data_IF_072391707692
#
_entry.id   IF_072391707692
#
_cell.length_a   1.000
_cell.length_b   1.000
_cell.length_c   1.000
_cell.angle_alpha   90.00
_cell.angle_beta   90.00
_cell.angle_gamma   90.00
#
_symmetry.space_group_name_H-M   'P 1'
#
loop_
_entity.id
_entity.type
_entity.pdbx_description
1 polymer ?
#
# COMPACT_ATOMS: atom_id res chain seq x y z
N UNK A 1 19.98 21.30 27.97
CA UNK A 1 20.00 20.07 27.71
C UNK A 1 18.01 19.85 27.99
N UNK A 2 17.64 20.18 27.03
CA UNK A 2 15.82 19.78 27.77
C UNK A 2 15.74 18.39 27.08
N UNK A 3 15.79 17.32 28.14
CA UNK A 3 15.10 16.04 27.47
C UNK A 3 14.27 15.96 27.47
N UNK A 4 13.16 15.66 26.46
CA UNK A 4 12.26 15.33 25.95
C UNK A 4 11.20 13.79 26.36
N UNK A 5 11.42 13.26 27.24
CA UNK A 5 11.43 11.88 27.63
C UNK A 5 10.02 11.78 27.74
N UNK A 6 9.78 11.37 26.16
CA UNK A 6 8.47 11.16 26.07
C UNK A 6 8.29 9.59 26.18
N UNK A 7 8.19 9.21 27.65
CA UNK A 7 7.87 8.05 27.70
C UNK A 7 6.21 7.42 27.93
N UNK A 8 5.84 7.00 26.54
CA UNK A 8 5.01 6.08 25.90
C UNK A 8 5.41 5.28 26.49
N UNK A 9 4.53 4.05 26.87
CA UNK A 9 4.78 2.81 27.63
C UNK A 9 5.17 1.88 25.97
N UNK A 10 6.81 1.40 26.19
CA UNK A 10 7.52 1.34 25.02
C UNK A 10 6.94 -0.32 25.09
N UNK A 11 6.26 -0.95 25.82
CA UNK A 11 6.03 -2.23 25.86
C UNK A 11 4.43 -2.48 24.70
N UNK A 12 3.76 -1.65 24.85
CA UNK A 12 2.42 -1.84 24.13
C UNK A 12 2.31 -1.29 22.62
N UNK A 13 3.52 -0.18 22.67
CA UNK A 13 3.94 0.43 20.81
C UNK A 13 3.71 -0.32 19.49
N UNK A 14 4.75 -1.08 19.66
CA UNK A 14 5.27 -2.25 18.98
C UNK A 14 4.29 -3.04 18.25
N UNK A 15 3.57 -3.80 19.49
CA UNK A 15 2.35 -4.76 19.48
C UNK A 15 1.23 -4.51 18.96
N UNK A 16 0.72 -3.19 18.86
CA UNK A 16 -0.17 -2.11 18.66
C UNK A 16 -0.08 -2.19 17.49
N UNK A 17 1.34 -1.45 16.68
CA UNK A 17 1.81 -1.49 15.26
C UNK A 17 1.42 -2.76 14.83
N UNK A 18 2.04 -3.42 15.01
CA UNK A 18 2.03 -5.20 14.24
C UNK A 18 0.94 -5.01 14.30
N UNK A 19 -0.20 -5.50 15.08
CA UNK A 19 -1.73 -5.39 14.96
C UNK A 19 -2.44 -4.45 13.94
N UNK A 20 -2.16 -3.50 14.21
CA UNK A 20 -2.81 -2.68 12.91
C UNK A 20 -2.24 -2.78 11.69
N UNK A 21 -0.83 -3.19 11.90
CA UNK A 21 -0.36 -3.43 10.33
C UNK A 21 -0.87 -4.90 9.49
N UNK A 22 -1.12 -5.96 10.88
CA UNK A 22 -2.32 -7.47 10.54
C UNK A 22 -3.31 -7.04 10.12
N UNK A 23 -3.99 -5.67 10.77
CA UNK A 23 -5.26 -5.92 10.36
C UNK A 23 -5.56 -4.99 9.05
N UNK A 24 -4.63 -4.36 8.50
CA UNK A 24 -4.66 -3.28 7.56
C UNK A 24 -4.49 -4.51 5.97
N UNK A 25 -2.99 -5.41 6.51
CA UNK A 25 -2.78 -6.02 5.05
C UNK A 25 -4.03 -7.11 4.56
N UNK A 26 -4.82 -7.73 5.43
CA UNK A 26 -6.10 -8.39 4.45
C UNK A 26 -6.99 -7.63 4.08
N UNK A 27 -7.21 -6.46 4.67
CA UNK A 27 -8.12 -5.49 3.53
C UNK A 27 -7.51 -5.06 2.33
N UNK A 28 -6.32 -4.87 2.20
CA UNK A 28 -5.15 -4.30 1.51
C UNK A 28 -5.62 -5.32 0.39
N UNK A 29 -5.16 -6.79 0.69
CA UNK A 29 -5.15 -8.03 -0.26
C UNK A 29 -6.14 -8.54 -0.55
N UNK A 30 -6.86 -8.85 0.26
CA UNK A 30 -8.57 -8.88 0.22
C UNK A 30 -8.69 -8.14 -1.04
N UNK A 31 -8.84 -6.71 -0.98
CA UNK A 31 -9.44 -6.35 -2.10
C UNK A 31 -8.24 -6.26 -3.49
N UNK A 32 -7.01 -6.01 -3.54
CA UNK A 32 -6.33 -6.92 -4.57
C UNK A 32 -7.04 -8.29 -4.89
N UNK A 33 -7.15 -9.06 -4.72
CA UNK A 33 -7.84 -10.45 -5.05
C UNK A 33 -9.13 -10.08 -5.56
N UNK A 34 -9.84 -9.25 -4.59
CA UNK A 34 -11.89 -9.15 -4.97
C UNK A 34 -11.58 -7.98 -6.68
N UNK A 35 -10.66 -7.28 -6.93
CA UNK A 35 -10.37 -6.64 -7.78
C UNK A 35 -10.26 -7.29 -9.12
N UNK A 36 -9.97 -8.77 -8.88
CA UNK A 36 -9.52 -9.87 -10.25
C UNK A 36 -11.63 -9.52 -10.85
N UNK A 37 -12.00 -9.87 -10.17
CA UNK A 37 -13.76 -10.31 -10.22
C UNK A 37 -14.65 -9.24 -10.56
N UNK A 38 -14.20 -8.07 -9.22
CA UNK A 38 -15.44 -7.51 -8.98
C UNK A 38 -15.33 -6.12 -10.10
N UNK A 39 -16.32 -4.94 -10.36
CA UNK A 39 -16.78 -4.39 -10.90
C UNK A 39 -15.95 -3.12 -10.09
N UNK A 40 -15.88 -1.73 -10.27
CA UNK A 40 -15.39 -0.77 -9.59
C UNK A 40 -15.77 0.11 -8.32
N UNK A 41 -14.84 0.18 -7.46
CA UNK A 41 -15.64 -0.22 -6.08
C UNK A 41 -16.52 1.11 -5.96
N UNK A 42 -17.09 1.05 -4.93
CA UNK A 42 -18.17 1.95 -4.45
C UNK A 42 -16.60 3.00 -3.64
N UNK A 43 -17.37 4.03 -3.63
CA UNK A 43 -16.65 5.02 -2.84
C UNK A 43 -16.34 4.80 -1.56
N UNK A 44 -17.12 4.13 -0.37
CA UNK A 44 -16.76 3.60 0.79
C UNK A 44 -15.77 2.45 0.94
N UNK A 45 -15.69 1.45 -0.22
CA UNK A 45 -14.79 0.50 -0.39
C UNK A 45 -13.20 0.96 -0.78
N UNK A 46 -13.51 2.20 -1.74
CA UNK A 46 -12.28 2.60 -1.82
C UNK A 46 -11.66 3.75 -0.57
N UNK A 47 -11.99 4.30 -0.13
CA UNK A 47 -12.21 5.18 1.13
C UNK A 47 -11.23 3.49 2.20
N UNK A 48 -12.07 2.78 2.65
CA UNK A 48 -11.40 1.69 3.44
C UNK A 48 -10.30 1.07 3.27
N UNK A 49 -9.96 1.05 1.46
CA UNK A 49 -8.65 0.36 0.92
C UNK A 49 -7.42 1.13 0.85
N UNK A 50 -7.83 2.88 0.03
CA UNK A 50 -7.06 3.47 0.67
C UNK A 50 -6.34 4.02 1.93
N UNK A 51 -7.65 3.98 2.77
CA UNK A 51 -7.19 4.42 4.42
C UNK A 51 -5.90 3.24 4.94
N UNK A 52 -6.61 1.57 4.68
CA UNK A 52 -5.84 0.83 4.74
C UNK A 52 -4.52 0.74 4.32
N UNK A 53 -4.31 0.86 2.99
CA UNK A 53 -3.07 0.78 2.33
C UNK A 53 -2.10 1.94 2.83
N UNK A 54 -2.72 3.74 3.69
CA UNK A 54 -2.13 4.45 3.73
C UNK A 54 -1.53 4.13 5.44
N UNK A 55 -2.41 3.84 6.19
CA UNK A 55 -1.97 3.30 7.57
C UNK A 55 -0.93 2.11 7.48
N UNK A 56 -1.24 1.43 6.91
CA UNK A 56 -0.20 -0.19 6.70
C UNK A 56 0.86 0.64 6.37
N UNK A 57 1.39 1.46 5.52
CA UNK A 57 2.46 2.12 5.23
C UNK A 57 3.42 3.06 6.14
N UNK A 58 2.29 3.74 6.76
CA UNK A 58 2.88 4.09 8.28
C UNK A 58 3.43 3.69 9.17
N UNK A 59 2.69 2.62 9.47
CA UNK A 59 3.30 1.87 10.69
C UNK A 59 4.21 0.51 10.13
N UNK A 60 4.16 0.40 8.59
CA UNK A 60 5.36 0.13 7.84
C UNK A 60 6.60 0.86 8.51
N UNK A 61 6.33 2.39 8.26
CA UNK A 61 7.87 3.41 8.13
C UNK A 61 7.73 3.38 9.99
N UNK A 62 7.17 3.36 10.93
CA UNK A 62 7.47 3.07 12.08
C UNK A 62 8.21 2.03 12.60
N UNK A 63 7.71 0.59 12.18
CA UNK A 63 8.44 -0.95 12.37
C UNK A 63 9.62 -1.07 11.81
N UNK A 64 9.75 -0.61 10.75
CA UNK A 64 11.12 -0.84 10.28
C UNK A 64 11.97 -0.21 10.61
N UNK A 65 13.02 -0.92 10.45
CA UNK A 65 14.18 0.17 11.42
C UNK A 65 15.25 0.95 10.16
N UNK A 66 14.97 0.45 8.58
CA UNK A 66 15.64 0.82 7.62
C UNK A 66 15.06 0.54 6.40
N UNK A 67 14.98 1.78 5.46
CA UNK A 67 14.26 1.07 3.65
C UNK A 67 15.83 1.22 3.46
N UNK A 68 15.54 0.64 2.45
CA UNK A 68 16.94 0.48 1.03
C UNK A 68 16.86 1.79 0.25
N UNK A 69 15.48 2.25 0.11
CA UNK A 69 15.06 3.82 -0.66
C UNK A 69 16.22 4.60 0.01
N UNK A 70 16.07 5.69 -0.77
CA UNK A 70 16.80 7.24 -0.45
C UNK A 70 15.10 8.21 0.37
N UNK A 71 15.52 8.80 0.76
CA UNK A 71 14.48 9.41 2.37
C UNK A 71 13.37 10.32 1.29
N UNK A 72 14.15 11.06 -0.14
CA UNK A 72 13.04 11.54 -0.93
C UNK A 72 12.06 10.56 -1.47
N UNK A 73 12.69 9.49 -2.18
CA UNK A 73 11.31 8.57 -2.54
C UNK A 73 11.08 7.32 -1.71
N UNK A 74 11.34 8.00 -0.26
CA UNK A 74 9.83 7.29 0.60
C UNK A 74 9.02 8.57 0.75
N UNK A 75 9.50 9.67 1.03
CA UNK A 75 8.41 10.62 0.79
C UNK A 75 7.46 10.69 0.37
N UNK A 76 8.03 10.38 -1.52
CA UNK A 76 7.29 10.59 -2.70
C UNK A 76 6.16 9.44 -2.54
N UNK A 77 6.75 8.12 -1.95
CA UNK A 77 5.54 7.27 -2.00
C UNK A 77 4.69 7.42 -0.72
N UNK A 78 5.13 7.60 -0.03
CA UNK A 78 4.05 7.99 1.19
C UNK A 78 2.96 9.46 0.11
N UNK A 79 3.69 10.67 -0.41
CA UNK A 79 2.59 11.53 -0.54
C UNK A 79 2.01 10.55 -1.48
N UNK A 80 2.16 9.94 -2.53
CA UNK A 80 1.59 9.31 -3.60
C UNK A 80 0.61 7.68 -3.06
N UNK A 81 0.67 7.90 -1.36
CA UNK A 81 -0.37 6.41 -1.15
C UNK A 81 -1.37 7.02 -0.75
N UNK A 82 -0.95 8.64 0.16
CA UNK A 82 -1.59 9.28 0.33
C UNK A 82 -3.05 9.99 0.00
N UNK A 83 -2.62 10.67 -1.85
CA UNK A 83 -2.93 10.99 -2.77
C UNK A 83 -4.26 10.26 -3.14
N UNK A 84 -4.55 8.92 -3.10
CA UNK A 84 -5.67 8.08 -3.08
C UNK A 84 -6.86 8.67 -2.78
N UNK A 85 -6.56 8.32 -1.34
CA UNK A 85 -6.97 8.61 0.16
C UNK A 85 -7.99 10.07 0.16
N UNK A 86 -7.29 11.21 -0.38
CA UNK A 86 -7.54 12.57 -0.60
C UNK A 86 -8.74 12.62 -1.50
N UNK A 87 -8.75 12.05 -2.97
CA UNK A 87 -9.01 12.36 -4.11
C UNK A 87 -10.41 11.52 -3.80
N UNK A 88 -10.92 10.22 -2.62
CA UNK A 88 -12.01 9.60 -2.78
C UNK A 88 -12.69 10.65 -1.69
N UNK A 89 -11.97 10.98 -0.52
CA UNK A 89 -12.15 11.99 0.57
C UNK A 89 -12.88 13.06 0.28
N UNK A 90 -11.99 13.87 -0.69
CA UNK A 90 -12.27 15.64 -0.68
C UNK A 90 -12.40 15.70 -1.99
N UNK A 91 -11.52 15.32 -2.85
CA UNK A 91 -11.58 15.83 -4.77
C UNK A 91 -12.37 14.73 -5.66
N UNK A 92 -13.39 14.14 -5.11
CA UNK A 92 -14.40 13.25 -6.41
C UNK A 92 -14.10 13.97 -7.75
N UNK A 93 -14.33 15.64 -7.93
CA UNK A 93 -13.96 16.16 -9.01
C UNK A 93 -12.70 15.47 -9.98
N UNK A 94 -11.39 15.11 -9.50
CA UNK A 94 -10.91 14.81 -10.19
C UNK A 94 -10.16 13.36 -10.44
N UNK A 95 -11.75 12.62 -10.49
CA UNK A 95 -11.38 10.97 -10.59
C UNK A 95 -11.38 10.67 -11.99
N UNK A 96 -11.68 11.47 -13.10
CA UNK A 96 -11.71 11.13 -14.12
C UNK A 96 -9.99 11.06 -14.64
N UNK A 97 -9.80 12.49 -14.23
CA UNK A 97 -8.35 12.73 -14.63
C UNK A 97 -7.45 12.16 -13.75
N UNK A 98 -7.00 11.65 -12.91
CA UNK A 98 -6.62 9.95 -11.87
C UNK A 98 -6.92 8.92 -12.41
N UNK A 99 -7.94 8.05 -13.31
CA UNK A 99 -7.99 7.38 -13.54
C UNK A 99 -7.48 7.31 -14.78
N UNK A 100 -6.85 8.28 -15.67
CA UNK A 100 -6.04 8.33 -16.76
C UNK A 100 -4.67 7.80 -16.35
N UNK A 101 -4.55 8.19 -15.26
CA UNK A 101 -2.55 8.25 -14.90
C UNK A 101 -2.57 7.06 -13.80
N UNK A 102 -3.49 6.46 -12.84
CA UNK A 102 -3.65 5.67 -12.51
C UNK A 102 -2.86 4.57 -12.73
N UNK A 103 -3.35 3.74 -13.77
CA UNK A 103 -2.96 2.45 -14.43
C UNK A 103 -1.13 3.04 -15.00
N UNK A 104 -0.83 3.47 -15.09
CA UNK A 104 0.60 4.02 -15.12
C UNK A 104 1.24 3.98 -13.90
N UNK A 105 0.61 4.96 -13.08
CA UNK A 105 1.23 4.53 -11.76
C UNK A 105 1.20 3.26 -10.69
N UNK A 106 0.50 2.62 -11.06
CA UNK A 106 -0.20 1.05 -10.76
C UNK A 106 1.13 0.05 -11.15
N UNK A 107 1.40 0.17 -12.95
CA UNK A 107 2.62 -0.34 -13.43
C UNK A 107 3.73 -0.09 -13.27
N UNK A 108 4.21 1.28 -13.05
CA UNK A 108 5.47 1.41 -12.31
C UNK A 108 5.74 0.94 -10.93
N UNK A 109 4.81 1.05 -10.32
CA UNK A 109 4.74 1.00 -8.64
C UNK A 109 5.06 -0.88 -8.03
N UNK A 110 4.30 -1.41 -9.22
CA UNK A 110 4.41 -2.43 -9.37
C UNK A 110 5.72 -3.52 -10.21
N UNK A 111 6.45 -2.49 -11.08
CA UNK A 111 7.41 -2.95 -11.56
C UNK A 111 8.16 -2.57 -10.32
N UNK A 112 8.60 -2.08 -9.81
CA UNK A 112 9.30 -1.29 -8.67
C UNK A 112 9.35 -2.18 -7.88
N UNK A 113 8.38 -2.41 -6.93
CA UNK A 113 7.96 -3.79 -6.18
C UNK A 113 8.68 -4.93 -6.49
N UNK A 114 8.36 -5.68 -7.27
CA UNK A 114 9.19 -6.76 -7.84
C UNK A 114 10.48 -6.62 -8.47
N UNK A 115 11.14 -5.43 -8.80
CA UNK A 115 12.66 -5.50 -9.03
C UNK A 115 13.38 -5.26 -7.65
N UNK A 116 12.71 -4.62 -6.82
CA UNK A 116 13.14 -4.46 -5.61
C UNK A 116 13.00 -4.98 -4.43
N UNK A 117 12.02 -5.87 -4.42
CA UNK A 117 11.50 -7.10 -3.50
C UNK A 117 13.15 -8.02 -2.43
N UNK A 118 13.66 -8.22 -3.71
CA UNK A 118 14.94 -9.04 -3.36
C UNK A 118 16.19 -8.30 -2.74
N UNK A 119 15.96 -6.95 -2.57
CA UNK A 119 17.15 -6.78 -1.99
C UNK A 119 16.87 -5.27 -1.05
N UNK A 120 15.60 -5.16 -1.25
CA UNK A 120 15.10 -4.27 -0.38
C UNK A 120 13.25 -4.73 0.24
N UNK A 121 12.74 -5.66 1.04
CA UNK A 121 11.88 -6.00 1.18
C UNK A 121 10.79 -4.91 1.69
N UNK A 122 11.40 -3.96 2.62
CA UNK A 122 10.43 -3.32 3.21
C UNK A 122 10.12 -2.01 1.99
N UNK A 123 10.83 -1.70 1.10
CA UNK A 123 10.46 -0.72 -0.11
C UNK A 123 9.64 -1.52 -1.33
N UNK A 124 9.88 -2.84 -1.49
CA UNK A 124 9.12 -3.78 -2.36
C UNK A 124 7.60 -3.74 -1.85
N UNK A 125 7.53 -3.73 -0.39
CA UNK A 125 6.04 -3.95 0.09
C UNK A 125 5.34 -2.26 0.51
N UNK A 126 5.91 -1.32 0.45
CA UNK A 126 5.83 -0.09 0.27
C UNK A 126 4.99 0.73 -1.06
N UNK A 127 5.82 -0.09 -1.98
CA UNK A 127 5.90 0.09 -3.65
C UNK A 127 4.46 -0.46 -3.32
N UNK A 128 4.53 -1.72 -3.69
CA UNK A 128 3.26 -2.58 -3.78
C UNK A 128 1.72 -1.76 -2.86
N UNK A 129 1.52 -1.87 -1.61
CA UNK A 129 0.84 -0.74 -0.48
C UNK A 129 0.22 0.38 -1.42
N UNK A 130 1.29 1.14 -1.79
CA UNK A 130 1.10 2.38 -3.13
C UNK A 130 0.09 2.09 -4.15
N UNK A 131 0.65 0.90 -4.80
CA UNK A 131 0.45 0.24 -6.02
C UNK A 131 -1.37 0.41 -5.87
N UNK A 132 -1.36 -0.46 -5.02
CA UNK A 132 -2.83 -1.25 -4.18
C UNK A 132 -3.44 0.15 -4.24
N UNK A 133 -3.49 0.73 -3.82
CA UNK A 133 -4.15 2.00 -2.97
C UNK A 133 -4.85 2.93 -4.42
N UNK A 134 -4.02 3.26 -5.35
CA UNK A 134 -3.72 3.67 -6.98
C UNK A 134 -4.86 2.43 -7.90
N UNK A 135 -4.62 1.04 -7.45
CA UNK A 135 -5.98 0.34 -8.03
C UNK A 135 -7.18 0.48 -7.83
N UNK A 136 -7.60 1.70 -6.80
CA UNK A 136 -9.12 2.03 -6.81
C UNK A 136 -9.63 2.71 -8.11
N UNK A 137 -8.91 3.39 -8.84
CA UNK A 137 -9.46 4.06 -9.89
C UNK A 137 -8.87 3.75 -11.11
N UNK A 138 -8.17 2.22 -11.39
CA UNK A 138 -8.22 1.54 -12.74
C UNK A 138 -9.47 0.96 -12.94
N UNK A 139 -10.31 1.22 -13.80
CA UNK A 139 -11.32 0.99 -14.54
C UNK A 139 -11.18 0.75 -15.98
N UNK A 140 -10.26 -0.06 -16.44
CA UNK A 140 -10.14 -0.62 -17.75
C UNK A 140 -12.06 -0.88 -18.71
N UNK A 141 -12.16 -0.15 -19.73
CA UNK A 141 -13.34 -0.66 -20.73
C UNK A 141 -12.89 -2.26 -21.26
N UNK A 142 -11.95 -1.43 -22.19
CA UNK A 142 -10.76 -3.30 -22.86
C UNK A 142 -10.64 -4.13 -22.08
N UNK A 143 -11.19 -5.48 -22.98
CA UNK A 143 -10.97 -6.84 -22.36
C UNK A 143 -9.22 -6.78 -21.86
N UNK A 144 -8.15 -6.57 -22.84
CA UNK A 144 -7.01 -6.39 -22.53
C UNK A 144 -6.38 -5.76 -21.13
N UNK A 145 -7.01 -4.60 -21.17
CA UNK A 145 -7.31 -3.50 -20.12
C UNK A 145 -7.45 -4.50 -18.55
N UNK A 146 -8.59 -4.89 -18.35
CA UNK A 146 -9.24 -5.77 -17.81
C UNK A 146 -8.08 -7.00 -17.29
N UNK A 147 -7.35 -7.80 -18.26
CA UNK A 147 -6.41 -8.71 -17.76
C UNK A 147 -5.34 -8.08 -16.83
N UNK A 148 -4.96 -6.86 -18.22
CA UNK A 148 -3.41 -6.81 -17.53
C UNK A 148 -3.65 -6.00 -15.56
N UNK A 149 -4.83 -5.47 -15.64
CA UNK A 149 -5.32 -4.79 -13.99
C UNK A 149 -5.76 -6.25 -12.97
N UNK A 150 -5.94 -6.99 -13.84
CA UNK A 150 -6.35 -8.82 -13.07
C UNK A 150 -4.74 -9.43 -12.68
N UNK A 151 -4.13 -9.00 -13.63
CA UNK A 151 -2.63 -10.00 -13.36
C UNK A 151 -1.89 -8.89 -12.21
N UNK A 152 -1.86 -7.73 -12.58
CA UNK A 152 -1.06 -6.92 -11.23
C UNK A 152 -1.59 -6.78 -10.25
N UNK A 153 -3.22 -6.53 -9.71
CA UNK A 153 -3.51 -6.47 -8.54
C UNK A 153 -3.05 -8.58 -7.97
N UNK A 154 -3.40 -9.46 -9.14
CA UNK A 154 -2.79 -10.58 -7.93
C UNK A 154 -1.69 -10.57 -7.55
N UNK A 155 -0.83 -9.94 -8.98
CA UNK A 155 0.66 -9.95 -8.64
C UNK A 155 0.93 -8.92 -6.84
N UNK A 156 0.26 -8.44 -6.93
CA UNK A 156 0.39 -6.98 -5.99
C UNK A 156 0.03 -8.12 -4.31
N UNK A 157 -1.04 -8.44 -4.60
CA UNK A 157 -1.86 -9.04 -3.07
C UNK A 157 -0.69 -10.42 -2.81
N UNK A 158 -0.27 -10.81 -3.78
CA UNK A 158 0.99 -11.77 -3.28
C UNK A 158 1.85 -11.40 -2.73
N UNK A 159 2.49 -9.96 -3.30
CA UNK A 159 3.45 -9.61 -2.64
C UNK A 159 3.57 -9.49 -1.48
N UNK A 160 2.46 -8.75 -0.96
CA UNK A 160 1.95 -8.07 0.15
C UNK A 160 1.62 -9.24 1.29
N UNK A 161 1.10 -10.62 0.97
CA UNK A 161 0.69 -11.70 1.54
C UNK A 161 2.22 -12.11 1.78
N UNK A 162 2.85 -12.30 1.25
CA UNK A 162 4.31 -13.29 1.25
C UNK A 162 5.32 -12.10 1.83
N UNK A 163 5.07 -10.77 1.86
CA UNK A 163 6.42 -10.10 2.29
C UNK A 163 5.45 -10.01 3.94
N UNK A 164 4.35 -9.79 4.14
CA UNK A 164 3.43 -10.16 5.58
C UNK A 164 3.85 -11.70 6.42
N UNK A 165 3.71 -12.87 5.35
CA UNK A 165 4.04 -13.70 5.53
C UNK A 165 5.64 -13.72 6.65
N UNK A 166 6.68 -13.41 5.81
CA UNK A 166 7.89 -13.81 5.56
C UNK A 166 8.41 -12.84 7.27
N UNK A 167 7.71 -11.24 7.17
CA UNK A 167 7.95 -10.77 8.60
C UNK A 167 7.31 -11.03 9.81
N UNK A 168 6.30 -12.01 9.66
CA UNK A 168 5.61 -12.63 11.05
C UNK A 168 6.44 -13.80 11.46
N UNK A 169 6.69 -14.59 10.15
CA UNK A 169 7.63 -16.01 10.99
C UNK A 169 9.12 -15.64 11.02
N UNK A 170 9.51 -14.73 10.93
CA UNK A 170 10.70 -13.99 11.17
C UNK A 170 10.69 -13.69 12.49
N UNK A 171 9.36 -13.08 13.49
CA UNK A 171 9.03 -12.47 14.50
C UNK A 171 9.04 -10.99 14.32
N UNK A 172 9.42 -10.41 13.61
CA UNK A 172 9.32 -8.90 13.09
C UNK A 172 10.08 -8.60 11.55
N UNK A 173 10.43 -7.52 11.70
CA UNK A 173 11.20 -6.99 10.78
C UNK A 173 12.57 -6.56 11.25
N UNK A 174 13.65 -7.57 10.90
CA UNK A 174 14.99 -7.84 11.15
C UNK A 174 15.90 -7.44 10.01
#
# INVERSE_FOLDING_TARGET
MHDHGSTVPVLAGPVLLYLMLYFSVPVVAGFALMRITTPPPRRADALLVTGASTTAFLVAMMVVPAFGLPPQATVLLLVAGIVPFVIWWRAPHLLVRTALLAPWLVAAATVTGLLRAPADLPGGFTAALTAVSWLTFCAPRSRPGRIAVRVTAGTLALTVVAITAKVASAGGWQ
#
